data_IF_255922529442
#
_entry.id   IF_255922529442
#
_cell.length_a   1.000
_cell.length_b   1.000
_cell.length_c   1.000
_cell.angle_alpha   90.00
_cell.angle_beta   90.00
_cell.angle_gamma   90.00
#
_symmetry.space_group_name_H-M   'P 1'
#
loop_
_entity.id
_entity.type
_entity.pdbx_description
1 polymer ?
#
# COMPACT_ATOMS: atom_id res chain seq x y z
N UNK A 1 -22.29 16.56 15.07
CA UNK A 1 -21.84 16.58 16.64
C UNK A 1 -20.13 16.18 16.38
N UNK A 2 -19.89 15.34 15.82
CA UNK A 2 -18.62 14.11 16.49
C UNK A 2 -17.54 15.52 15.30
N UNK A 3 -17.77 16.22 14.21
CA UNK A 3 -16.84 16.26 13.37
C UNK A 3 -16.84 17.89 13.61
N UNK A 4 -18.11 18.62 13.83
CA UNK A 4 -18.34 20.40 14.58
C UNK A 4 -17.19 19.89 15.98
N UNK A 5 -17.38 19.08 16.76
CA UNK A 5 -17.10 19.44 18.26
C UNK A 5 -16.10 17.99 18.61
N UNK A 6 -14.86 17.89 18.01
CA UNK A 6 -13.74 16.49 18.90
C UNK A 6 -14.02 16.47 19.95
N UNK A 7 -13.64 17.47 20.72
CA UNK A 7 -13.23 17.87 21.82
C UNK A 7 -14.51 17.50 23.47
N UNK A 8 -15.52 17.02 22.47
CA UNK A 8 -16.39 16.64 23.52
C UNK A 8 -16.60 14.84 23.65
N UNK A 9 -15.79 13.98 23.01
CA UNK A 9 -15.79 12.95 22.59
C UNK A 9 -14.38 12.74 23.16
N UNK A 10 -14.57 11.45 24.19
CA UNK A 10 -12.81 10.68 24.53
C UNK A 10 -12.45 10.31 23.44
N UNK A 11 -11.10 10.18 23.80
CA UNK A 11 -10.14 9.14 22.25
C UNK A 11 -11.04 7.97 21.99
N UNK A 12 -11.51 6.93 22.54
CA UNK A 12 -11.76 6.01 22.31
C UNK A 12 -13.52 5.74 21.74
N UNK A 13 -14.22 6.81 21.80
CA UNK A 13 -15.24 6.90 20.48
C UNK A 13 -15.15 7.25 19.66
N UNK A 14 -14.11 8.52 19.58
CA UNK A 14 -13.77 8.88 18.27
C UNK A 14 -12.67 8.09 17.54
N UNK A 15 -11.72 7.20 17.49
CA UNK A 15 -11.57 6.05 17.21
C UNK A 15 -13.30 4.95 16.73
N UNK A 16 -13.32 4.45 17.51
CA UNK A 16 -14.53 3.75 17.67
C UNK A 16 -15.61 4.35 16.01
N UNK A 17 -15.88 5.49 16.29
CA UNK A 17 -16.80 6.27 14.93
C UNK A 17 -16.05 6.33 14.29
N UNK A 18 -14.68 6.33 14.25
CA UNK A 18 -13.44 6.26 13.14
C UNK A 18 -14.02 5.03 12.11
N UNK A 19 -13.60 3.69 12.58
CA UNK A 19 -13.48 2.38 12.53
C UNK A 19 -15.23 1.95 11.92
N UNK A 20 -15.94 2.73 12.00
CA UNK A 20 -17.47 2.64 11.99
C UNK A 20 -17.73 3.34 10.51
N UNK A 21 -16.56 4.28 10.60
CA UNK A 21 -17.54 5.48 9.33
C UNK A 21 -16.32 5.69 7.91
N UNK A 22 -14.95 5.47 8.36
CA UNK A 22 -13.65 5.95 7.29
C UNK A 22 -13.67 4.82 6.50
N UNK A 23 -13.92 3.40 6.30
CA UNK A 23 -13.44 2.46 5.80
C UNK A 23 -14.97 1.34 5.00
N UNK A 24 -16.27 2.29 5.12
CA UNK A 24 -17.13 1.43 4.66
C UNK A 24 -17.97 0.26 5.12
N UNK A 25 -18.78 -0.04 4.77
CA UNK A 25 -20.02 -0.70 5.95
C UNK A 25 -19.10 -2.07 6.40
N UNK A 26 -18.13 -2.74 4.67
CA UNK A 26 -18.34 -3.75 5.68
C UNK A 26 -16.74 -4.08 6.37
N UNK A 27 -16.39 -2.91 6.94
CA UNK A 27 -15.11 -2.96 7.70
C UNK A 27 -15.79 -2.12 8.83
N UNK A 28 -16.64 -2.00 9.08
CA UNK A 28 -17.35 -1.55 10.20
C UNK A 28 -17.86 -2.99 10.89
N UNK A 29 -18.27 -3.95 9.95
CA UNK A 29 -19.15 -5.02 10.42
C UNK A 29 -17.96 -5.87 10.65
N UNK A 30 -16.68 -5.55 10.03
CA UNK A 30 -15.79 -6.57 10.29
C UNK A 30 -15.12 -6.12 11.42
N UNK A 31 -14.77 -4.87 12.35
CA UNK A 31 -14.44 -4.21 13.27
C UNK A 31 -15.61 -4.74 14.46
N UNK A 32 -16.94 -4.74 14.08
CA UNK A 32 -17.63 -4.88 15.01
C UNK A 32 -17.27 -6.43 16.01
N UNK A 33 -17.43 -7.31 14.98
CA UNK A 33 -17.56 -9.00 14.76
C UNK A 33 -16.13 -9.30 15.07
N UNK A 34 -14.53 -8.19 15.34
CA UNK A 34 -13.71 -8.51 16.27
C UNK A 34 -13.76 -8.09 17.93
N UNK A 35 -15.15 -7.63 17.90
CA UNK A 35 -15.42 -6.74 19.53
C UNK A 35 -16.14 -8.05 20.40
N UNK A 36 -16.76 -8.72 19.31
CA UNK A 36 -18.19 -10.03 20.28
C UNK A 36 -17.19 -10.90 20.71
N UNK A 37 -16.98 -11.30 22.06
CA UNK A 37 -16.79 -12.50 22.61
C UNK A 37 -17.56 -13.47 21.91
N UNK A 38 -17.00 -15.26 21.70
CA UNK A 38 -17.40 -16.50 21.26
C UNK A 38 -18.22 -15.98 19.68
N UNK A 39 -18.22 -14.66 19.29
CA UNK A 39 -18.98 -14.69 17.76
C UNK A 39 -18.83 -15.34 16.31
N UNK A 40 -17.84 -16.57 16.36
CA UNK A 40 -17.55 -17.38 15.47
C UNK A 40 -18.50 -18.05 14.38
N UNK A 41 -19.61 -18.39 15.17
CA UNK A 41 -20.91 -18.44 14.65
C UNK A 41 -21.06 -17.65 13.11
N UNK A 42 -21.50 -16.83 13.68
CA UNK A 42 -21.84 -15.13 13.40
C UNK A 42 -21.19 -14.66 12.67
N UNK A 43 -19.66 -14.72 12.57
CA UNK A 43 -18.36 -14.51 12.00
C UNK A 43 -18.18 -14.81 10.43
N UNK A 44 -18.79 -16.68 10.52
CA UNK A 44 -18.43 -17.34 9.36
C UNK A 44 -19.98 -17.30 8.77
N UNK A 45 -21.02 -16.79 9.43
CA UNK A 45 -22.21 -16.65 8.53
C UNK A 45 -22.71 -15.67 7.98
N UNK A 46 -22.31 -14.09 8.36
CA UNK A 46 -21.76 -13.06 7.72
C UNK A 46 -20.94 -12.76 6.65
N UNK A 47 -19.74 -13.82 7.15
CA UNK A 47 -18.43 -14.04 5.48
C UNK A 47 -19.14 -14.89 4.28
N UNK A 48 -20.27 -16.25 5.06
CA UNK A 48 -20.95 -16.55 3.45
C UNK A 48 -22.04 -15.75 2.77
N UNK A 49 -23.36 -15.03 3.65
CA UNK A 49 -23.94 -14.13 2.81
C UNK A 49 -23.32 -12.84 2.04
N UNK A 50 -21.56 -13.14 2.09
CA UNK A 50 -20.70 -11.82 1.32
C UNK A 50 -20.61 -10.72 1.60
N UNK A 51 -21.73 -9.92 2.62
CA UNK A 51 -21.76 -8.86 2.72
C UNK A 51 -20.17 -8.35 3.37
N UNK A 52 -19.31 -9.13 3.91
CA UNK A 52 -17.66 -8.99 4.61
C UNK A 52 -16.89 -9.03 3.37
N UNK A 53 -17.48 -9.32 2.55
CA UNK A 53 -15.82 -9.89 1.58
C UNK A 53 -15.70 -8.95 0.88
N UNK A 54 -14.50 -8.00 1.66
CA UNK A 54 -13.25 -7.03 1.28
C UNK A 54 -12.61 -7.89 -0.17
N UNK A 55 -12.80 -7.49 -0.84
CA UNK A 55 -12.15 -8.17 -2.88
C UNK A 55 -10.81 -7.43 -2.17
N UNK A 56 -9.88 -8.62 -2.14
CA UNK A 56 -8.47 -8.69 -2.37
C UNK A 56 -8.11 -8.38 -3.62
N UNK A 57 -7.02 -7.33 -3.54
CA UNK A 57 -6.40 -6.78 -4.92
C UNK A 57 -5.19 -7.18 -4.72
N UNK A 58 -4.41 -8.22 -5.61
CA UNK A 58 -2.78 -8.51 -5.49
C UNK A 58 -2.00 -7.55 -6.59
N UNK A 59 -0.82 -7.07 -6.09
CA UNK A 59 -0.35 -5.54 -6.75
C UNK A 59 1.43 -5.95 -6.96
N UNK A 60 2.17 -6.33 -7.65
CA UNK A 60 3.67 -6.32 -7.60
C UNK A 60 4.05 -5.08 -8.10
N UNK A 61 5.25 -5.19 -7.29
CA UNK A 61 5.86 -3.58 -6.62
C UNK A 61 7.96 -4.18 -6.95
N UNK A 62 7.99 -3.39 -7.49
CA UNK A 62 9.69 -3.08 -7.51
C UNK A 62 10.29 -2.63 -6.10
N UNK A 63 10.93 -3.47 -5.49
CA UNK A 63 12.43 -2.99 -4.27
C UNK A 63 12.54 -1.35 -4.74
N UNK A 64 13.55 -1.45 -5.68
CA UNK A 64 14.42 -0.23 -6.52
C UNK A 64 13.41 1.02 -7.05
N UNK A 65 12.03 1.12 -7.10
CA UNK A 65 11.54 2.35 -7.15
C UNK A 65 10.21 1.94 -6.41
N UNK A 66 10.50 1.94 -4.91
CA UNK A 66 9.48 1.73 -4.15
C UNK A 66 8.42 3.38 -4.34
N UNK A 67 9.23 3.98 -4.49
CA UNK A 67 8.35 5.44 -3.92
C UNK A 67 7.47 5.66 -5.10
N UNK A 68 7.98 5.51 -6.94
CA UNK A 68 7.41 5.25 -7.92
C UNK A 68 6.51 4.28 -8.35
N UNK A 69 6.42 3.17 -7.81
CA UNK A 69 5.62 2.41 -7.94
C UNK A 69 4.16 2.62 -6.79
N UNK A 70 4.32 3.20 -5.49
CA UNK A 70 3.54 3.50 -4.70
C UNK A 70 2.80 4.62 -4.50
N UNK A 71 3.09 5.59 -5.58
CA UNK A 71 2.60 7.01 -6.37
C UNK A 71 1.48 5.89 -7.00
N UNK A 72 1.75 4.95 -8.16
CA UNK A 72 0.72 4.48 -8.86
C UNK A 72 -0.22 3.36 -8.57
N UNK A 73 0.02 2.81 -7.39
CA UNK A 73 -0.89 2.02 -6.80
C UNK A 73 -1.97 2.67 -5.80
N UNK A 74 -1.33 4.35 -5.28
CA UNK A 74 -2.48 5.05 -4.74
C UNK A 74 -3.00 5.71 -5.80
N UNK A 75 -2.32 5.85 -6.61
CA UNK A 75 -3.63 6.55 -7.47
C UNK A 75 -4.63 5.66 -9.07
N UNK A 76 -4.04 4.52 -8.78
CA UNK A 76 -4.92 3.04 -9.20
C UNK A 76 -6.09 3.01 -8.06
N UNK A 77 -5.75 2.30 -7.17
CA UNK A 77 -5.91 1.93 -5.81
C UNK A 77 -6.55 2.49 -4.71
N UNK A 78 -6.19 3.66 -4.34
CA UNK A 78 -6.19 4.59 -3.50
C UNK A 78 -8.16 5.35 -3.46
N UNK A 79 -9.10 4.81 -4.87
CA UNK A 79 -10.26 5.26 -4.81
C UNK A 79 -10.95 4.15 -4.02
N UNK A 80 -10.45 2.76 -4.03
CA UNK A 80 -10.76 1.57 -3.72
C UNK A 80 -11.29 1.35 -2.51
N UNK A 81 -11.88 0.58 -1.25
CA UNK A 81 -11.65 0.13 -0.26
C UNK A 81 -11.38 -1.43 -0.49
N UNK A 82 -10.78 -1.98 -1.45
CA UNK A 82 -10.19 -3.26 -1.76
C UNK A 82 -8.60 -3.47 -0.39
N UNK A 83 -8.66 -4.09 0.07
CA UNK A 83 -7.14 -4.68 0.41
C UNK A 83 -6.62 -5.23 -0.41
N UNK A 84 -5.38 -4.20 0.03
CA UNK A 84 -4.25 -4.40 -0.89
C UNK A 84 -3.00 -5.56 -0.54
N UNK A 85 -3.23 -6.62 -1.69
CA UNK A 85 -1.69 -7.71 -1.09
C UNK A 85 -0.65 -7.25 -2.03
N UNK A 86 0.29 -7.21 -1.36
CA UNK A 86 2.40 -7.30 -1.94
C UNK A 86 2.54 -8.59 -2.55
N UNK A 87 2.89 -8.16 -3.62
CA UNK A 87 3.94 -9.33 -4.07
C UNK A 87 5.32 -8.37 -4.45
N UNK A 88 6.46 -8.56 -3.83
CA UNK A 88 7.83 -7.92 -4.51
C UNK A 88 8.31 -8.74 -5.94
N UNK A 89 8.59 -7.77 -7.14
CA UNK A 89 9.30 -8.71 -8.07
C UNK A 89 10.45 -9.45 -7.97
N UNK A 90 10.56 -10.80 -8.17
CA UNK A 90 11.48 -11.57 -8.10
C UNK A 90 11.68 -12.38 -6.72
N UNK A 91 10.54 -12.22 -5.85
CA UNK A 91 10.82 -12.30 -4.45
C UNK A 91 9.76 -13.75 -4.09
N UNK A 92 9.99 -14.60 -3.59
CA UNK A 92 9.16 -15.96 -3.10
C UNK A 92 8.83 -15.75 -1.87
N UNK A 93 7.57 -15.06 -1.71
CA UNK A 93 6.82 -14.05 -0.47
C UNK A 93 5.71 -13.57 -1.01
N UNK A 94 4.58 -14.04 -0.65
CA UNK A 94 3.02 -13.61 -0.64
C UNK A 94 2.56 -13.25 0.46
N UNK A 95 1.65 -12.40 0.92
CA UNK A 95 0.54 -12.23 1.83
C UNK A 95 1.23 -10.51 2.92
N UNK A 96 0.35 -10.86 4.05
CA UNK A 96 1.07 -10.07 5.10
C UNK A 96 2.00 -9.12 5.34
N UNK A 97 3.33 -10.25 5.70
CA UNK A 97 4.60 -10.00 5.53
C UNK A 97 5.21 -8.65 4.59
N UNK A 98 4.79 -9.91 3.76
CA UNK A 98 5.75 -8.21 2.35
C UNK A 98 4.67 -7.30 2.40
N UNK A 99 3.70 -6.90 2.53
CA UNK A 99 2.19 -6.15 2.66
C UNK A 99 2.91 -5.37 3.97
N UNK A 100 3.26 -5.61 4.82
CA UNK A 100 3.51 -4.71 6.35
C UNK A 100 5.11 -3.94 5.74
N UNK A 101 6.21 -4.64 5.29
CA UNK A 101 6.93 -4.52 4.72
C UNK A 101 7.36 -3.31 3.98
N UNK A 102 6.46 -3.24 2.78
CA UNK A 102 6.25 -2.55 1.87
C UNK A 102 5.51 -0.67 1.99
N UNK A 103 4.33 -1.09 3.13
CA UNK A 103 4.18 0.32 4.07
C UNK A 103 5.26 0.85 5.26
N UNK A 104 6.45 -0.50 5.62
CA UNK A 104 7.34 0.79 6.70
C UNK A 104 8.10 0.92 5.54
N UNK A 105 8.80 0.54 4.19
CA UNK A 105 9.95 0.91 3.85
C UNK A 105 9.21 2.04 3.32
N UNK A 106 7.97 2.32 2.48
CA UNK A 106 7.16 3.46 2.11
C UNK A 106 7.22 4.87 3.05
N UNK A 107 6.99 4.48 4.14
CA UNK A 107 7.11 5.04 5.05
C UNK A 107 8.13 6.30 5.44
N UNK A 108 9.25 5.21 5.54
CA UNK A 108 10.89 6.16 5.20
C UNK A 108 10.82 6.46 3.99
N UNK A 109 10.43 6.07 3.07
CA UNK A 109 10.77 6.84 1.52
C UNK A 109 10.22 8.49 1.80
N UNK A 110 8.79 8.07 2.28
CA UNK A 110 8.18 9.56 2.38
C UNK A 110 8.63 10.57 3.30
N UNK A 111 9.08 10.21 4.09
CA UNK A 111 9.99 10.73 5.31
C UNK A 111 11.10 11.41 4.90
N UNK A 112 11.86 11.27 3.94
CA UNK A 112 12.95 11.51 3.32
C UNK A 112 12.98 12.73 3.12
N UNK A 113 14.10 13.79 3.48
CA UNK A 113 13.87 15.21 3.40
C UNK A 113 14.02 15.97 2.01
N UNK A 114 14.68 14.70 1.18
CA UNK A 114 14.80 14.93 0.18
C UNK A 114 13.87 15.85 -1.38
N UNK A 115 12.75 15.25 -0.12
CA UNK A 115 11.01 15.14 -1.06
C UNK A 115 10.66 16.18 -0.56
N UNK A 116 11.10 17.43 0.12
CA UNK A 116 10.59 18.53 0.67
C UNK A 116 8.84 18.20 1.02
N UNK A 117 8.59 17.00 1.23
CA UNK A 117 7.31 16.84 2.00
C UNK A 117 6.86 17.17 3.29
N UNK A 118 7.84 17.15 4.06
CA UNK A 118 7.85 17.32 5.82
C UNK A 118 8.30 18.99 5.80
N UNK A 119 7.87 19.56 6.71
CA UNK A 119 8.37 20.21 7.47
C UNK A 119 9.18 19.88 8.59
N UNK A 120 10.49 20.20 8.36
CA UNK A 120 11.71 19.78 9.02
C UNK A 120 12.06 20.98 10.00
N UNK A 121 12.15 20.52 11.66
CA UNK A 121 12.39 22.04 11.71
C UNK A 121 14.22 22.25 11.49
N UNK A 122 13.99 23.68 11.30
CA UNK A 122 15.46 24.18 10.79
C UNK A 122 16.52 23.49 11.88
N UNK A 123 17.19 22.68 11.32
CA UNK A 123 18.72 22.53 12.39
C UNK A 123 19.43 23.83 11.80
N UNK A 124 19.39 24.42 13.05
CA UNK A 124 20.41 25.36 13.67
C UNK A 124 21.84 25.11 13.21
N UNK A 125 22.30 25.39 12.28
CA UNK A 125 23.74 24.73 12.03
C UNK A 125 24.35 25.36 13.36
N UNK A 126 24.72 24.33 14.07
CA UNK A 126 25.48 24.25 15.22
C UNK A 126 27.06 25.38 15.03
N UNK A 127 26.40 26.34 16.03
CA UNK A 127 27.83 27.60 15.91
C UNK A 127 28.99 26.95 15.76
N UNK A 128 29.67 27.07 14.42
CA UNK A 128 31.43 27.14 14.87
C UNK A 128 31.87 27.81 15.76
N UNK A 129 31.53 26.89 16.97
CA UNK A 129 32.62 27.38 17.92
C UNK A 129 34.31 27.92 17.15
N UNK A 130 34.38 29.30 17.92
CA UNK A 130 35.19 29.91 17.09
C UNK A 130 36.86 29.70 17.40
N UNK A 131 37.57 29.68 16.76
CA UNK A 131 38.49 28.86 16.69
C UNK A 131 39.80 29.11 17.81
N UNK A 132 40.13 28.30 18.39
CA UNK A 132 41.11 28.56 19.72
C UNK A 132 42.47 29.51 18.95
N UNK A 133 42.97 30.17 19.12
CA UNK A 133 44.60 31.04 18.54
C UNK A 133 45.59 29.91 19.39
N UNK A 134 46.39 29.61 17.91
CA UNK A 134 47.67 29.04 19.25
C UNK A 134 48.04 28.24 17.72
N UNK A 135 48.70 28.58 16.57
CA UNK A 135 49.63 28.17 15.79
C UNK A 135 51.22 28.01 16.13
N UNK A 136 51.75 27.87 14.88
CA UNK A 136 51.91 27.91 13.73
C UNK A 136 52.69 26.68 12.67
N UNK A 137 52.50 26.67 11.32
CA UNK A 137 53.05 26.29 10.18
C UNK A 137 52.23 26.13 8.75
N UNK A 138 53.05 26.21 7.86
CA UNK A 138 52.12 26.34 6.56
C UNK A 138 52.59 24.99 5.66
N UNK A 139 51.56 24.94 5.18
CA UNK A 139 52.08 23.65 3.57
C UNK A 139 50.93 24.44 2.58
N UNK A 140 51.54 24.73 1.65
CA UNK A 140 50.55 25.43 0.38
C UNK A 140 50.38 23.54 -0.58
N UNK A 141 49.06 23.96 -1.12
CA UNK A 141 49.05 22.99 -2.18
C UNK A 141 47.32 23.68 -2.62
N UNK A 142 47.70 24.10 -4.38
CA UNK A 142 46.57 24.75 -5.30
C UNK A 142 46.38 23.21 -6.15
N UNK A 143 45.08 23.48 -6.90
CA UNK A 143 44.27 22.48 -7.64
C UNK A 143 44.49 20.87 -7.71
N UNK A 144 43.28 20.64 -8.17
CA UNK A 144 42.78 20.20 -9.19
C UNK A 144 41.18 20.21 -9.67
N UNK A 145 41.26 20.17 -11.66
CA UNK A 145 39.92 20.14 -12.08
C UNK A 145 38.55 18.99 -11.55
N UNK A 146 37.54 18.80 -12.59
CA UNK A 146 37.01 17.78 -12.84
C UNK A 146 35.42 17.77 -13.04
N UNK A 147 35.34 17.65 -14.16
CA UNK A 147 33.80 17.68 -15.19
C UNK A 147 33.62 16.46 -15.28
N UNK A 148 32.91 15.46 -15.14
CA UNK A 148 31.52 15.99 -15.78
C UNK A 148 30.40 15.05 -15.14
N UNK A 149 28.78 14.17 -15.64
CA UNK A 149 28.26 14.46 -16.89
C UNK A 149 26.86 14.11 -16.91
N UNK A 150 26.06 14.52 -17.77
CA UNK A 150 24.70 14.27 -17.57
C UNK A 150 23.94 13.13 -17.34
N UNK A 151 22.73 13.21 -16.52
CA UNK A 151 22.03 12.54 -16.80
C UNK A 151 20.78 12.27 -17.88
N UNK A 152 21.12 11.66 -18.82
CA UNK A 152 20.33 11.38 -19.87
C UNK A 152 19.24 10.54 -19.84
N UNK A 153 17.81 11.26 -19.80
CA UNK A 153 17.46 10.33 -20.31
C UNK A 153 16.50 9.35 -21.13
N UNK A 154 16.67 8.28 -20.22
CA UNK A 154 16.33 6.70 -21.14
C UNK A 154 14.76 5.71 -21.03
N UNK A 155 14.36 5.61 -22.02
CA UNK A 155 12.99 5.53 -21.98
C UNK A 155 12.37 4.25 -20.98
N UNK A 156 11.43 3.84 -20.05
CA UNK A 156 10.82 2.88 -19.76
C UNK A 156 9.45 3.08 -19.91
N UNK A 157 8.92 3.23 -20.75
CA UNK A 157 7.67 2.77 -21.11
C UNK A 157 7.39 1.26 -22.13
N UNK A 158 7.84 0.48 -21.00
CA UNK A 158 7.23 -0.87 -21.57
C UNK A 158 7.12 -1.91 -20.30
N UNK A 159 6.23 -1.76 -19.68
CA UNK A 159 5.44 -3.15 -18.86
C UNK A 159 3.59 -2.64 -18.51
N UNK A 160 3.03 -2.60 -19.50
CA UNK A 160 1.73 -2.57 -19.45
C UNK A 160 1.19 -3.59 -19.24
N UNK A 161 0.83 -4.60 -18.37
CA UNK A 161 0.52 -5.66 -17.99
C UNK A 161 -0.67 -6.13 -18.90
N UNK A 162 -0.97 -7.39 -19.79
CA UNK A 162 -1.42 -7.96 -20.72
C UNK A 162 -2.72 -7.71 -19.79
N UNK A 163 -4.13 -8.02 -20.00
CA UNK A 163 -5.29 -8.53 -19.31
C UNK A 163 -5.17 -9.99 -19.67
N UNK A 164 -5.64 -11.24 -18.78
CA UNK A 164 -5.70 -12.26 -19.06
C UNK A 164 -7.05 -12.49 -19.65
N UNK A 165 -6.89 -13.46 -20.64
CA UNK A 165 -7.80 -13.64 -22.02
C UNK A 165 -8.83 -14.45 -20.90
N UNK A 166 -10.49 -13.95 -21.02
CA UNK A 166 -10.74 -14.43 -20.13
C UNK A 166 -11.77 -15.86 -21.08
N UNK A 167 -11.30 -16.82 -20.71
CA UNK A 167 -11.79 -18.29 -21.24
C UNK A 167 -13.40 -18.43 -20.82
N UNK A 168 -14.51 -18.03 -22.19
CA UNK A 168 -15.88 -18.63 -21.92
C UNK A 168 -16.33 -19.59 -22.27
N UNK A 169 -17.26 -20.24 -21.27
CA UNK A 169 -17.48 -21.40 -21.46
C UNK A 169 -17.95 -21.69 -22.82
N UNK A 170 -17.83 -23.34 -23.38
CA UNK A 170 -18.73 -23.82 -24.13
C UNK A 170 -20.13 -24.36 -23.70
N UNK A 171 -21.02 -23.65 -24.87
CA UNK A 171 -22.30 -24.07 -24.89
C UNK A 171 -22.84 -25.49 -24.96
N UNK A 172 -23.85 -25.45 -24.28
CA UNK A 172 -24.52 -27.01 -23.68
C UNK A 172 -25.94 -26.75 -25.07
N UNK A 173 -25.16 -28.41 -25.85
CA UNK A 173 -26.12 -28.44 -26.98
C UNK A 173 -27.37 -29.70 -26.15
N UNK A 174 -28.11 -29.75 -26.91
CA UNK A 174 -29.35 -30.70 -26.25
C UNK A 174 -30.16 -30.97 -27.83
N UNK A 175 -30.20 -32.55 -27.63
CA UNK A 175 -31.50 -33.28 -28.35
C UNK A 175 -30.72 -33.95 -29.46
N UNK A 176 -31.16 -35.54 -29.37
CA UNK A 176 -31.50 -36.18 -30.33
C UNK A 176 -32.08 -37.65 -29.81
N UNK A 177 -33.60 -37.93 -30.18
CA UNK A 177 -34.19 -38.76 -29.63
C UNK A 177 -33.28 -39.48 -29.90
N UNK A 178 -34.04 -41.35 -28.61
CA UNK A 178 -34.77 -42.13 -28.18
C UNK A 178 -35.25 -43.09 -29.21
N UNK A 179 -35.80 -44.41 -29.15
CA UNK A 179 -36.48 -45.30 -27.73
C UNK A 179 -35.58 -46.38 -27.38
N UNK A 180 -36.11 -47.41 -26.27
CA UNK A 180 -36.19 -48.75 -25.64
C UNK A 180 -36.07 -48.54 -24.59
N UNK A 181 -37.50 -49.35 -23.85
CA UNK A 181 -37.42 -51.28 -23.96
C UNK A 181 -36.69 -51.65 -22.97
N UNK A 182 -37.00 -52.39 -21.62
CA UNK A 182 -37.98 -53.69 -21.83
C UNK A 182 -38.11 -53.41 -20.29
N UNK A 183 -39.86 -53.47 -19.30
CA UNK A 183 -40.16 -54.61 -18.69
C UNK A 183 -39.24 -54.73 -17.48
N UNK A 184 -40.13 -55.11 -16.25
CA UNK A 184 -40.61 -55.55 -15.05
C UNK A 184 -39.42 -55.18 -13.48
#
# INVERSE_FOLDING_TARGET
IVENYPFILPFDLRRQYFHLTSLGVAHAIQHLLQQIPNGDSLRQELRDVRLVRNRRQKVRIHRERLLESACKVMDLYGKSQASLEIEYFGEVGTGLGPTLEFYTLLSSELQKRGLGIWLTKKAEPAEPTAPTTGGPAAEDVPMDSGEADGLIFGDMDSLAAKPSEEASPKPAASLSEGPGAEQQ
#
